data_IF_529319921333
#
_entry.id   IF_529319921333
#
_cell.length_a   1.000
_cell.length_b   1.000
_cell.length_c   1.000
_cell.angle_alpha   90.00
_cell.angle_beta   90.00
_cell.angle_gamma   90.00
#
_symmetry.space_group_name_H-M   'P 1'
#
loop_
_entity.id
_entity.type
_entity.pdbx_description
1 polymer ?
#
# COMPACT_ATOMS: atom_id res chain seq x y z
N UNK A 1 -11.99 8.10 -31.86
CA UNK A 1 -11.99 7.01 -30.73
C UNK A 1 -10.47 6.78 -31.01
N UNK A 2 -9.99 6.44 -29.31
CA UNK A 2 -8.33 7.05 -28.92
C UNK A 2 -7.73 7.97 -28.93
N UNK A 3 -8.96 9.61 -28.89
CA UNK A 3 -7.68 10.69 -28.94
C UNK A 3 -8.10 11.00 -27.28
N UNK A 4 -6.96 11.89 -26.57
CA UNK A 4 -6.36 12.14 -25.74
C UNK A 4 -6.67 13.85 -25.69
N UNK A 5 -7.08 14.51 -24.54
CA UNK A 5 -7.71 16.28 -24.65
C UNK A 5 -7.80 15.91 -22.92
N UNK A 6 -8.38 17.30 -23.10
CA UNK A 6 -8.75 17.93 -21.95
C UNK A 6 -10.53 17.97 -21.58
N UNK A 7 -10.84 17.24 -21.22
CA UNK A 7 -12.09 17.55 -20.66
C UNK A 7 -13.09 18.85 -19.24
N UNK A 8 -13.98 19.43 -19.98
CA UNK A 8 -14.24 20.58 -18.99
C UNK A 8 -15.89 20.57 -18.89
N UNK A 9 -16.22 19.94 -17.63
CA UNK A 9 -17.02 19.62 -17.10
C UNK A 9 -17.90 20.47 -16.35
N UNK A 10 -17.44 21.82 -15.94
CA UNK A 10 -18.14 22.86 -15.21
C UNK A 10 -18.40 22.25 -13.54
N UNK A 11 -17.65 20.96 -13.05
CA UNK A 11 -17.48 20.73 -11.73
C UNK A 11 -16.63 21.58 -10.69
N UNK A 12 -17.21 21.43 -9.82
CA UNK A 12 -17.45 22.70 -8.73
C UNK A 12 -16.11 22.08 -7.86
N UNK A 13 -16.06 20.94 -7.84
CA UNK A 13 -14.98 20.46 -7.07
C UNK A 13 -14.22 19.57 -8.19
N UNK A 14 -12.93 19.39 -7.66
CA UNK A 14 -11.94 18.23 -8.78
C UNK A 14 -12.28 17.05 -8.45
N UNK A 15 -12.35 16.83 -6.92
CA UNK A 15 -12.83 15.22 -6.78
C UNK A 15 -13.83 14.73 -6.52
N UNK A 16 -15.07 15.53 -7.65
CA UNK A 16 -16.16 15.45 -7.57
C UNK A 16 -16.23 13.98 -9.27
N UNK A 17 -14.68 14.18 -9.67
CA UNK A 17 -14.31 13.33 -11.10
C UNK A 17 -13.35 12.21 -10.18
N UNK A 18 -13.62 11.31 -10.81
CA UNK A 18 -12.34 9.67 -10.48
C UNK A 18 -12.08 9.33 -11.68
N UNK A 19 -10.87 8.55 -11.95
CA UNK A 19 -10.50 8.54 -12.71
C UNK A 19 -11.33 6.57 -13.01
N UNK A 20 -11.61 6.61 -13.79
CA UNK A 20 -12.40 5.39 -14.27
C UNK A 20 -14.06 5.80 -14.36
N UNK A 21 -14.45 7.15 -14.22
CA UNK A 21 -15.35 7.74 -14.06
C UNK A 21 -16.14 7.23 -15.72
N UNK A 22 -16.98 7.21 -15.88
CA UNK A 22 -17.96 7.19 -17.30
C UNK A 22 -18.71 8.55 -17.50
N UNK A 23 -17.90 9.22 -18.65
CA UNK A 23 -18.55 10.49 -19.15
C UNK A 23 -20.04 10.23 -19.89
N UNK A 24 -20.91 10.57 -19.37
CA UNK A 24 -22.34 10.56 -20.79
C UNK A 24 -22.50 11.64 -20.24
N UNK A 25 -23.61 11.80 -21.79
CA UNK A 25 -24.56 12.48 -21.91
C UNK A 25 -26.13 12.65 -21.02
N UNK A 26 -26.32 13.33 -20.55
CA UNK A 26 -27.55 13.54 -19.49
C UNK A 26 -28.63 12.66 -20.24
N UNK A 27 -29.18 13.30 -21.85
CA UNK A 27 -30.03 12.42 -22.60
C UNK A 27 -29.60 11.32 -23.31
N UNK A 28 -28.79 10.47 -23.11
CA UNK A 28 -28.20 9.56 -23.78
C UNK A 28 -27.39 8.65 -22.29
N UNK A 29 -28.03 7.49 -21.72
CA UNK A 29 -27.56 7.00 -20.42
C UNK A 29 -26.88 5.61 -21.39
N UNK A 30 -25.83 5.22 -20.89
CA UNK A 30 -25.28 3.96 -21.55
C UNK A 30 -25.77 2.89 -20.89
N UNK A 31 -26.00 1.48 -21.43
CA UNK A 31 -26.77 0.42 -21.56
C UNK A 31 -26.09 -0.15 -20.05
N UNK A 32 -24.42 0.38 -20.15
CA UNK A 32 -23.61 -0.41 -18.79
C UNK A 32 -22.23 0.46 -18.99
N UNK A 33 -21.78 0.21 -17.69
CA UNK A 33 -20.79 0.61 -17.26
C UNK A 33 -19.22 -0.19 -18.24
N UNK A 34 -17.87 0.67 -18.76
CA UNK A 34 -17.09 -0.27 -19.01
C UNK A 34 -16.64 -0.87 -17.61
N UNK A 35 -16.06 -2.23 -17.90
CA UNK A 35 -15.77 -3.38 -16.67
C UNK A 35 -14.37 -3.18 -17.17
N UNK A 36 -13.34 -3.42 -15.45
CA UNK A 36 -12.15 -3.61 -15.56
C UNK A 36 -11.36 -2.15 -14.90
N UNK A 37 -12.23 -0.98 -14.10
CA UNK A 37 -12.21 -0.28 -13.58
C UNK A 37 -12.38 -0.38 -12.23
N UNK A 38 -11.28 -0.40 -11.47
CA UNK A 38 -11.37 -0.98 -10.06
C UNK A 38 -10.72 -0.10 -9.22
N UNK A 39 -11.47 0.29 -8.05
CA UNK A 39 -11.07 1.62 -7.16
C UNK A 39 -9.40 0.86 -6.90
N UNK A 40 -8.44 1.63 -6.53
CA UNK A 40 -7.41 1.07 -6.34
C UNK A 40 -7.28 1.70 -4.63
N UNK A 41 -7.02 0.57 -3.71
CA UNK A 41 -6.90 0.75 -2.10
C UNK A 41 -5.23 0.57 -1.83
N UNK A 42 -5.16 1.98 -1.05
CA UNK A 42 -3.89 1.71 -0.11
C UNK A 42 -3.95 0.25 0.47
N UNK A 43 -2.62 0.03 0.56
CA UNK A 43 -2.44 -1.53 0.88
C UNK A 43 -1.16 -1.02 2.53
N UNK A 44 -0.64 -0.16 2.01
CA UNK A 44 0.48 0.37 3.75
C UNK A 44 0.23 2.10 4.59
N UNK A 45 0.36 1.82 5.51
CA UNK A 45 -0.14 3.30 6.08
C UNK A 45 1.10 3.58 6.68
N UNK A 46 1.23 5.20 6.48
CA UNK A 46 2.33 5.58 7.25
C UNK A 46 1.79 6.99 7.58
N UNK A 47 2.37 7.86 8.95
CA UNK A 47 2.00 8.90 9.74
C UNK A 47 2.76 10.39 8.55
N UNK A 48 2.89 10.67 8.19
CA UNK A 48 3.39 11.74 7.89
C UNK A 48 3.22 13.15 8.24
N UNK A 49 4.20 13.55 8.93
CA UNK A 49 4.35 14.46 10.18
C UNK A 49 4.90 16.23 9.51
N UNK A 50 5.13 17.41 9.68
CA UNK A 50 6.15 18.29 8.79
C UNK A 50 6.66 18.27 10.45
N UNK A 51 8.50 18.47 10.06
CA UNK A 51 9.50 18.51 11.15
C UNK A 51 9.19 19.44 12.00
N UNK A 52 8.68 20.73 11.19
CA UNK A 52 8.11 22.21 11.94
C UNK A 52 6.63 21.88 11.72
N UNK A 53 6.28 22.65 12.94
CA UNK A 53 4.62 22.61 13.31
C UNK A 53 3.92 23.55 12.88
N UNK A 54 4.65 24.92 12.57
CA UNK A 54 4.35 25.45 11.66
C UNK A 54 4.07 25.23 10.41
N UNK A 55 4.73 24.47 9.67
CA UNK A 55 4.08 23.71 7.85
C UNK A 55 2.99 22.64 8.22
N UNK A 56 2.50 22.41 8.96
CA UNK A 56 0.83 21.82 9.27
C UNK A 56 -0.23 22.01 7.89
N UNK A 57 -0.44 23.24 7.89
CA UNK A 57 -1.45 23.60 7.07
C UNK A 57 -0.43 23.72 5.46
N UNK A 58 0.92 23.71 5.36
CA UNK A 58 1.34 23.74 4.01
C UNK A 58 1.26 22.27 3.58
N UNK A 59 1.64 21.12 4.48
CA UNK A 59 1.51 19.81 4.35
C UNK A 59 0.20 19.78 3.82
N UNK A 60 -0.84 20.16 4.76
CA UNK A 60 -2.22 19.83 4.04
C UNK A 60 -2.47 19.89 2.49
N UNK A 61 -1.85 21.08 1.78
CA UNK A 61 -2.03 22.03 0.56
C UNK A 61 -1.41 21.24 -0.19
N UNK A 62 -0.12 20.41 -0.03
CA UNK A 62 0.42 19.83 -0.68
C UNK A 62 0.07 18.75 -1.02
N UNK A 63 -0.61 17.80 -0.29
CA UNK A 63 -0.82 16.64 0.02
C UNK A 63 -2.81 16.84 -0.78
N UNK A 64 -3.45 18.01 -0.92
CA UNK A 64 -4.15 18.30 -1.57
C UNK A 64 -4.45 18.82 -2.79
N UNK A 65 -2.53 18.97 -3.24
CA UNK A 65 -2.65 19.25 -4.86
C UNK A 65 -2.31 17.58 -5.16
N UNK A 66 -1.45 17.17 -4.08
CA UNK A 66 -0.73 15.53 -4.96
C UNK A 66 -2.17 14.72 -5.43
N UNK A 67 -3.22 14.83 -4.64
CA UNK A 67 -4.40 13.80 -4.42
C UNK A 67 -5.02 13.96 -6.02
N UNK A 68 -4.56 15.22 -6.44
CA UNK A 68 -5.18 15.77 -7.85
C UNK A 68 -4.43 15.02 -8.86
N UNK A 69 -3.34 15.09 -9.09
CA UNK A 69 -2.20 13.96 -9.82
C UNK A 69 -2.30 12.70 -9.57
N UNK A 70 -2.76 11.74 -8.05
CA UNK A 70 -2.47 10.45 -7.28
C UNK A 70 -3.94 10.20 -6.69
N UNK A 71 -4.99 9.82 -7.61
CA UNK A 71 -5.92 8.95 -6.82
C UNK A 71 -5.85 7.78 -6.11
N UNK A 72 -5.14 7.60 -6.27
CA UNK A 72 -4.25 6.25 -5.47
C UNK A 72 -3.91 6.78 -3.79
N UNK A 73 -3.40 7.96 -3.79
CA UNK A 73 -2.86 8.54 -2.52
C UNK A 73 -4.18 8.79 -1.44
N UNK A 74 -4.48 8.30 -0.67
CA UNK A 74 -5.11 8.74 0.77
C UNK A 74 -4.41 9.33 1.84
N UNK A 75 -5.17 10.23 2.34
CA UNK A 75 -4.66 10.93 3.52
C UNK A 75 -6.03 10.98 4.27
N UNK A 76 -5.98 11.27 5.60
CA UNK A 76 -6.68 11.91 6.78
C UNK A 76 -5.92 12.50 7.94
N UNK A 77 -6.65 13.51 8.79
CA UNK A 77 -5.43 13.80 9.67
C UNK A 77 -5.39 13.25 11.02
N UNK A 78 -4.11 13.17 11.70
CA UNK A 78 -3.78 12.27 12.35
C UNK A 78 -3.21 12.61 13.63
N UNK A 79 -2.74 12.48 14.73
CA UNK A 79 -1.82 13.31 15.69
C UNK A 79 -1.43 12.09 16.33
N UNK A 80 0.26 12.81 16.53
CA UNK A 80 1.09 12.14 17.92
C UNK A 80 1.25 12.79 19.18
N UNK A 81 1.06 12.16 20.21
CA UNK A 81 1.89 12.90 20.96
C UNK A 81 3.59 12.94 21.48
N UNK A 82 4.15 12.74 20.33
CA UNK A 82 5.53 12.78 20.03
C UNK A 82 6.11 13.27 19.09
N UNK A 83 4.98 13.52 17.97
CA UNK A 83 5.09 13.99 16.50
C UNK A 83 4.32 15.42 16.09
N UNK A 84 3.48 15.27 16.98
CA UNK A 84 2.11 16.90 16.80
C UNK A 84 1.01 16.35 15.70
N UNK A 85 0.58 17.32 14.88
CA UNK A 85 -0.30 16.99 14.00
C UNK A 85 0.21 16.71 12.80
N UNK A 86 -0.13 15.86 12.16
CA UNK A 86 0.56 15.62 10.39
C UNK A 86 -0.88 14.73 10.09
N UNK A 87 -0.62 13.77 9.39
CA UNK A 87 -1.51 13.11 8.30
C UNK A 87 -1.19 11.51 8.44
N UNK A 88 -1.97 10.84 8.03
CA UNK A 88 -2.04 8.96 7.93
C UNK A 88 -2.76 9.24 6.81
N UNK A 89 -1.32 8.53 5.87
CA UNK A 89 -1.10 8.01 4.64
C UNK A 89 -1.61 7.22 3.89
N UNK A 90 -2.29 6.84 3.14
CA UNK A 90 -2.15 5.22 2.42
C UNK A 90 -2.03 5.21 1.24
N UNK A 91 -1.18 4.51 0.63
CA UNK A 91 -0.19 4.16 0.11
C UNK A 91 -0.56 2.52 -1.03
N UNK A 92 0.14 2.64 -1.95
CA UNK A 92 0.00 1.11 -2.22
C UNK A 92 0.89 0.40 -2.50
N UNK A 93 1.98 0.73 -1.93
CA UNK A 93 3.75 0.19 -1.46
C UNK A 93 4.23 1.00 -0.84
N UNK A 94 5.75 0.54 -0.68
CA UNK A 94 6.44 1.15 -0.11
C UNK A 94 7.57 1.99 -1.06
N UNK A 95 7.51 2.22 -2.49
CA UNK A 95 8.05 2.86 -3.55
C UNK A 95 6.94 3.86 -3.83
N UNK A 96 5.69 3.65 -3.79
CA UNK A 96 4.83 4.91 -3.76
C UNK A 96 5.05 5.51 -2.60
N UNK A 97 5.10 5.47 -1.54
CA UNK A 97 5.67 6.29 0.08
C UNK A 97 6.60 7.21 -0.20
N UNK A 98 7.86 6.46 -0.70
CA UNK A 98 8.79 7.07 -0.82
C UNK A 98 8.75 8.18 -2.61
N UNK A 99 8.29 8.08 -2.83
CA UNK A 99 8.06 8.75 -4.14
C UNK A 99 7.06 10.07 -3.83
N UNK A 100 6.23 9.80 -2.62
CA UNK A 100 4.97 10.62 -2.34
C UNK A 100 6.00 11.70 -1.67
N UNK A 101 6.65 11.03 -0.58
CA UNK A 101 7.66 11.69 0.14
C UNK A 101 9.00 12.74 -0.22
N UNK A 102 9.37 11.85 -1.49
CA UNK A 102 10.48 12.84 -2.10
C UNK A 102 9.38 14.11 -2.67
N UNK A 103 8.35 13.50 -3.57
CA UNK A 103 7.47 14.95 -3.83
C UNK A 103 7.35 15.77 -2.85
N UNK A 104 6.76 15.56 -1.84
CA UNK A 104 6.50 16.62 -0.69
C UNK A 104 7.51 17.53 -0.37
N UNK A 105 8.62 16.84 -0.14
CA UNK A 105 10.10 17.30 -0.18
C UNK A 105 10.80 18.29 -1.14
N UNK A 106 10.57 17.95 -2.37
CA UNK A 106 10.97 18.31 -3.70
C UNK A 106 10.64 19.51 -3.85
N UNK A 107 8.92 19.14 -4.25
CA UNK A 107 8.11 20.45 -5.00
C UNK A 107 7.58 21.72 -4.09
N UNK A 108 7.72 20.85 -2.88
CA UNK A 108 6.77 21.97 -1.74
C UNK A 108 7.93 22.24 -0.90
N UNK A 109 8.93 21.68 -1.09
CA UNK A 109 9.66 22.28 0.38
C UNK A 109 9.31 21.87 1.56
N UNK A 110 9.02 20.96 2.00
CA UNK A 110 8.39 20.42 3.42
C UNK A 110 10.17 19.07 4.32
N UNK A 111 9.96 19.54 5.10
CA UNK A 111 10.95 18.66 6.18
C UNK A 111 10.05 17.91 6.91
N UNK A 112 10.32 16.86 6.35
CA UNK A 112 8.96 15.51 6.76
C UNK A 112 9.49 14.73 7.68
N UNK A 113 8.87 13.96 8.83
CA UNK A 113 9.04 12.69 9.67
C UNK A 113 7.67 12.23 9.17
N UNK A 114 8.77 10.45 8.29
CA UNK A 114 7.81 9.52 7.92
C UNK A 114 7.25 8.42 9.29
N UNK A 115 6.96 8.01 9.65
CA UNK A 115 6.46 6.73 10.61
C UNK A 115 6.64 5.89 10.15
N UNK A 116 7.04 4.25 10.56
CA UNK A 116 7.49 2.88 10.05
C UNK A 116 6.08 2.64 9.00
N UNK A 117 5.80 1.77 8.03
CA UNK A 117 4.89 1.56 7.20
C UNK A 117 4.40 0.65 8.00
N UNK A 118 3.04 0.39 8.36
CA UNK A 118 1.94 -0.36 8.52
C UNK A 118 0.94 -0.73 7.45
N UNK A 119 0.33 -2.08 7.99
CA UNK A 119 -0.74 -2.44 7.31
C UNK A 119 -1.98 -2.88 7.77
N UNK A 120 -2.95 -2.70 7.23
CA UNK A 120 -4.13 -2.65 7.73
C UNK A 120 -4.42 -4.18 8.64
N UNK A 121 -5.02 -4.36 9.63
CA UNK A 121 -5.60 -5.33 10.39
C UNK A 121 -6.93 -5.66 10.46
N UNK A 122 -7.68 -6.59 10.61
CA UNK A 122 -8.70 -7.34 10.16
C UNK A 122 -9.23 -7.80 11.96
N UNK A 123 -9.57 -6.54 13.23
CA UNK A 123 -10.05 -7.29 14.02
C UNK A 123 -11.47 -7.59 14.86
N UNK A 124 -11.59 -9.22 14.74
CA UNK A 124 -12.71 -9.42 15.36
C UNK A 124 -13.11 -9.59 16.85
N UNK A 125 -13.83 -8.87 17.29
CA UNK A 125 -14.30 -8.66 18.48
C UNK A 125 -14.75 -10.00 19.23
N UNK A 126 -14.81 -10.14 20.37
CA UNK A 126 -16.07 -11.27 21.18
C UNK A 126 -17.56 -10.93 20.48
N UNK A 127 -17.47 -9.77 20.79
CA UNK A 127 -19.15 -9.58 20.45
C UNK A 127 -19.60 -10.05 18.96
N UNK A 128 -18.44 -10.14 17.79
CA UNK A 128 -18.72 -10.65 16.48
C UNK A 128 -18.62 -9.51 15.64
N UNK A 129 -18.84 -8.07 16.06
CA UNK A 129 -17.93 -6.88 15.22
C UNK A 129 -16.63 -7.10 14.03
N UNK A 130 -16.59 -6.69 13.46
CA UNK A 130 -14.85 -7.19 12.80
C UNK A 130 -14.19 -5.14 12.54
N UNK A 131 -13.31 -4.68 12.96
CA UNK A 131 -12.69 -3.23 12.68
C UNK A 131 -11.86 -3.29 12.01
N UNK A 132 -11.10 -2.48 10.99
CA UNK A 132 -10.22 -2.40 10.38
C UNK A 132 -9.28 -1.71 11.32
N UNK A 133 -7.76 -2.07 11.27
CA UNK A 133 -6.95 -1.19 11.93
C UNK A 133 -5.91 -1.18 11.32
N UNK A 134 -5.16 0.11 11.12
CA UNK A 134 -4.72 0.60 10.34
C UNK A 134 -3.38 0.87 11.15
N UNK A 135 -3.57 1.49 12.33
CA UNK A 135 -3.53 2.20 13.36
C UNK A 135 -2.90 1.23 14.83
N UNK A 136 -1.54 1.08 14.57
CA UNK A 136 -1.43 -0.24 16.49
C UNK A 136 -2.36 0.58 17.79
N UNK A 137 -2.51 2.25 17.56
CA UNK A 137 -3.11 2.71 19.00
C UNK A 137 -4.47 2.45 18.52
N UNK A 138 -5.37 2.34 17.59
CA UNK A 138 -6.62 1.90 17.33
C UNK A 138 -7.01 0.45 18.37
N UNK A 139 -5.68 -0.71 18.12
CA UNK A 139 -5.98 -2.14 18.58
C UNK A 139 -7.02 -1.96 19.67
N UNK A 140 -8.52 -2.84 19.58
CA UNK A 140 -9.79 -2.69 20.79
C UNK A 140 -8.45 -3.51 22.00
N UNK A 141 -9.23 -3.55 23.18
CA UNK A 141 -8.79 -4.06 24.53
C UNK A 141 -8.47 -5.65 24.09
N UNK A 142 -7.43 -6.11 24.42
CA UNK A 142 -7.33 -7.57 24.35
C UNK A 142 -8.09 -8.97 24.39
N UNK A 143 -8.99 -8.18 26.08
CA UNK A 143 -10.22 -8.74 26.41
C UNK A 143 -11.42 -8.99 25.11
N UNK A 144 -11.33 -8.16 24.60
CA UNK A 144 -12.22 -7.96 23.56
C UNK A 144 -11.86 -8.50 22.25
N UNK A 145 -10.76 -9.37 21.98
CA UNK A 145 -10.55 -10.03 20.62
C UNK A 145 -10.79 -11.07 20.46
N UNK A 146 -11.16 -11.39 19.69
CA UNK A 146 -11.60 -13.12 19.00
C UNK A 146 -10.28 -13.62 18.60
N UNK A 147 -10.18 -13.00 17.31
CA UNK A 147 -9.12 -13.30 16.46
C UNK A 147 -8.39 -11.76 15.69
N UNK A 148 -7.32 -12.27 15.20
CA UNK A 148 -6.70 -11.14 14.11
C UNK A 148 -6.39 -11.47 13.43
N UNK A 149 -6.73 -10.80 12.03
CA UNK A 149 -6.54 -11.05 10.28
C UNK A 149 -5.40 -9.98 10.00
N UNK A 150 -4.30 -10.77 9.40
CA UNK A 150 -3.71 -9.93 8.48
C UNK A 150 -3.82 -9.80 6.89
N UNK A 151 -3.23 -9.26 5.77
CA UNK A 151 -3.09 -9.06 4.95
C UNK A 151 -2.16 -10.00 4.20
N UNK A 152 -2.35 -11.05 3.51
CA UNK A 152 -1.83 -11.83 2.73
C UNK A 152 -1.18 -11.56 1.17
N UNK A 153 -0.37 -11.60 1.11
CA UNK A 153 0.19 -11.33 -0.76
C UNK A 153 0.34 -12.94 -1.88
N UNK A 154 0.14 -12.75 -2.52
CA UNK A 154 0.94 -14.13 -3.33
C UNK A 154 2.10 -13.06 -4.60
N UNK A 155 3.24 -13.82 -3.74
CA UNK A 155 4.20 -13.65 -4.33
C UNK A 155 5.18 -14.02 -5.50
N UNK A 156 5.42 -13.86 -6.53
CA UNK A 156 6.56 -14.13 -7.35
C UNK A 156 7.92 -13.71 -7.60
N UNK A 157 8.87 -14.64 -7.34
CA UNK A 157 9.97 -14.19 -7.27
C UNK A 157 10.96 -14.82 -8.41
N UNK A 158 11.19 -14.48 -9.32
CA UNK A 158 12.77 -14.79 -10.17
C UNK A 158 13.76 -14.39 -10.14
N UNK A 159 15.06 -15.50 -9.98
CA UNK A 159 15.84 -15.37 -10.04
C UNK A 159 16.80 -16.52 -10.88
N UNK A 160 17.98 -16.42 -10.64
CA UNK A 160 19.20 -17.40 -10.86
C UNK A 160 19.05 -18.22 -9.90
N UNK A 161 19.08 -19.37 -10.79
CA UNK A 161 19.73 -20.41 -10.32
C UNK A 161 20.26 -21.04 -8.63
N UNK A 162 21.75 -20.39 -9.20
CA UNK A 162 22.59 -20.37 -8.20
C UNK A 162 22.17 -19.73 -6.89
N UNK A 163 20.60 -18.78 -6.95
CA UNK A 163 20.52 -18.47 -5.41
C UNK A 163 19.35 -18.89 -4.84
N UNK A 164 19.33 -19.85 -5.03
CA UNK A 164 18.03 -20.39 -5.44
C UNK A 164 17.51 -21.19 -3.16
N UNK A 165 18.89 -21.51 -2.47
CA UNK A 165 18.93 -21.47 -1.25
C UNK A 165 18.90 -20.27 -0.66
N UNK A 166 19.02 -19.48 -0.81
CA UNK A 166 19.34 -17.79 -0.11
C UNK A 166 18.10 -17.39 -0.32
N UNK A 167 17.49 -17.38 -1.44
CA UNK A 167 15.55 -16.81 -1.43
C UNK A 167 14.99 -18.33 -0.55
N UNK A 168 15.17 -19.29 -0.74
CA UNK A 168 14.22 -20.45 0.51
C UNK A 168 14.10 -20.09 1.71
N UNK A 169 15.52 -19.46 2.17
CA UNK A 169 15.97 -19.36 3.32
C UNK A 169 15.37 -18.25 3.63
N UNK A 170 15.49 -16.96 3.00
CA UNK A 170 14.59 -15.70 2.99
C UNK A 170 12.94 -15.69 3.15
N UNK A 171 12.27 -16.70 2.52
CA UNK A 171 10.90 -17.01 2.36
C UNK A 171 10.43 -17.63 3.87
N UNK A 172 11.35 -18.30 3.91
CA UNK A 172 11.42 -19.57 5.61
C UNK A 172 11.40 -18.29 6.94
N UNK A 173 12.20 -17.15 7.01
CA UNK A 173 12.89 -15.74 7.74
C UNK A 173 11.51 -14.92 7.68
N UNK A 174 10.65 -14.78 6.58
CA UNK A 174 9.40 -13.75 6.40
C UNK A 174 8.40 -14.67 6.57
N UNK A 175 8.02 -15.71 7.03
CA UNK A 175 6.60 -16.49 7.53
C UNK A 175 6.02 -17.12 6.36
N UNK A 176 7.05 -17.31 5.29
CA UNK A 176 6.40 -17.33 3.89
C UNK A 176 6.25 -18.77 3.27
N UNK A 177 4.69 -18.74 2.35
CA UNK A 177 4.13 -20.34 2.43
C UNK A 177 4.70 -20.10 1.36
N UNK A 178 5.67 -21.59 1.01
CA UNK A 178 6.04 -21.76 -0.31
C UNK A 178 4.73 -22.42 -1.30
N UNK A 179 4.64 -22.19 -2.29
CA UNK A 179 3.86 -23.05 -3.39
C UNK A 179 4.88 -23.78 -3.86
N UNK A 180 5.80 -23.86 -4.75
CA UNK A 180 6.43 -24.18 -5.88
C UNK A 180 7.61 -23.15 -6.37
N UNK A 181 7.95 -23.97 -7.23
CA UNK A 181 9.24 -24.04 -7.98
C UNK A 181 9.15 -23.91 -9.25
N UNK A 182 9.14 -23.08 -10.45
CA UNK A 182 9.23 -23.48 -11.94
C UNK A 182 10.25 -23.27 -11.89
N UNK A 183 11.34 -23.57 -12.98
CA UNK A 183 12.50 -23.41 -14.10
C UNK A 183 11.93 -22.69 -15.44
N UNK A 184 12.51 -21.89 -15.30
CA UNK A 184 11.85 -20.71 -16.89
C UNK A 184 12.50 -21.07 -18.07
N UNK A 185 14.02 -21.32 -17.25
CA UNK A 185 14.93 -21.86 -17.98
C UNK A 185 16.57 -22.59 -17.44
N UNK A 186 17.39 -22.88 -18.01
CA UNK A 186 18.72 -23.33 -16.84
C UNK A 186 19.11 -22.60 -16.34
N UNK A 187 19.03 -21.26 -16.52
CA UNK A 187 19.66 -20.81 -15.58
C UNK A 187 18.65 -19.56 -14.42
N UNK A 188 17.31 -19.83 -14.82
CA UNK A 188 16.41 -19.15 -13.90
C UNK A 188 15.01 -19.64 -13.60
N UNK A 189 14.52 -19.51 -12.42
CA UNK A 189 13.76 -20.12 -11.84
C UNK A 189 12.72 -18.91 -11.23
N UNK A 190 11.41 -19.50 -11.17
CA UNK A 190 10.32 -18.43 -10.60
C UNK A 190 9.93 -19.34 -9.38
N UNK A 191 10.25 -18.20 -8.00
CA UNK A 191 9.24 -19.29 -7.02
C UNK A 191 8.01 -18.19 -6.83
N UNK A 192 6.54 -19.55 -6.14
CA UNK A 192 5.39 -19.17 -6.00
C UNK A 192 5.21 -19.43 -4.24
N UNK A 193 5.32 -18.16 -3.90
CA UNK A 193 4.87 -17.99 -2.28
C UNK A 193 3.38 -17.26 -1.82
N UNK A 194 2.95 -17.12 -0.38
CA UNK A 194 2.36 -16.50 0.07
C UNK A 194 3.21 -15.75 1.32
N UNK A 195 3.36 -14.59 1.12
CA UNK A 195 3.14 -14.04 2.43
C UNK A 195 2.50 -13.17 3.28
N UNK A 196 2.60 -12.96 4.82
CA UNK A 196 2.30 -11.59 5.05
C UNK A 196 2.67 -10.42 4.41
N UNK A 197 1.43 -9.10 4.35
CA UNK A 197 1.98 -8.08 3.65
C UNK A 197 3.40 -7.24 4.28
N UNK A 198 3.01 -7.53 5.63
CA UNK A 198 3.92 -6.84 6.68
C UNK A 198 4.91 -7.31 7.00
N UNK A 199 5.37 -8.40 6.43
CA UNK A 199 7.12 -9.13 6.38
C UNK A 199 7.53 -8.51 5.08
N UNK A 200 7.18 -8.29 4.06
CA UNK A 200 7.53 -7.61 2.82
C UNK A 200 7.71 -6.06 2.59
N UNK A 201 6.74 -5.46 3.83
CA UNK A 201 6.86 -4.12 2.88
C UNK A 201 8.11 -3.57 3.73
N UNK A 202 8.63 -3.82 4.99
CA UNK A 202 9.91 -3.09 4.77
C UNK A 202 11.47 -3.22 4.23
N UNK A 203 11.76 -4.45 4.39
CA UNK A 203 13.47 -4.29 4.13
C UNK A 203 13.28 -5.84 3.30
N UNK A 204 12.54 -6.65 3.00
CA UNK A 204 12.47 -8.04 2.28
C UNK A 204 13.02 -7.88 0.99
N UNK A 205 12.64 -6.55 0.36
CA UNK A 205 13.17 -6.12 -0.93
C UNK A 205 14.65 -6.28 -1.35
N UNK A 206 15.36 -5.39 -0.25
CA UNK A 206 17.17 -5.23 0.13
C UNK A 206 17.22 -5.95 0.37
N UNK A 207 16.93 -6.82 1.07
CA UNK A 207 17.49 -8.29 1.31
C UNK A 207 17.65 -9.62 0.33
N UNK A 208 16.24 -9.33 -0.77
CA UNK A 208 16.38 -10.41 -1.49
C UNK A 208 16.82 -9.83 -2.98
N UNK A 209 17.50 -8.43 -3.41
CA UNK A 209 18.95 -8.21 -3.95
C UNK A 209 19.87 -8.24 -3.38
N UNK A 210 20.13 -8.14 -1.96
CA UNK A 210 21.57 -8.33 -0.97
C UNK A 210 21.91 -10.04 -1.69
N UNK A 211 20.92 -10.62 -1.27
CA UNK A 211 21.12 -11.90 -1.53
C UNK A 211 21.59 -12.85 -2.92
N UNK A 212 21.04 -12.15 -4.03
CA UNK A 212 20.89 -12.01 -5.28
C UNK A 212 21.22 -11.61 -6.27
N UNK A 213 22.07 -10.43 -5.71
CA UNK A 213 23.76 -9.44 -6.22
C UNK A 213 22.70 -8.24 -7.24
N UNK A 214 21.44 -8.19 -6.90
CA UNK A 214 20.62 -7.43 -7.47
C UNK A 214 19.48 -8.08 -8.75
N UNK A 215 19.94 -9.14 -9.23
CA UNK A 215 19.24 -10.30 -9.87
C UNK A 215 17.77 -10.94 -10.00
N UNK A 216 17.53 -10.92 -8.56
CA UNK A 216 15.87 -11.07 -8.51
C UNK A 216 15.02 -9.97 -8.51
N UNK A 217 13.87 -10.24 -9.31
CA UNK A 217 12.48 -9.95 -9.12
C UNK A 217 11.75 -9.89 -8.29
N UNK A 218 10.76 -9.20 -7.78
CA UNK A 218 10.13 -9.46 -6.89
C UNK A 218 8.42 -8.69 -7.28
N UNK A 219 7.60 -9.49 -7.89
CA UNK A 219 6.34 -9.14 -8.74
C UNK A 219 5.39 -9.67 -7.35
N UNK A 220 4.32 -8.88 -6.65
CA UNK A 220 3.30 -9.30 -5.83
C UNK A 220 1.70 -8.95 -6.23
N UNK A 221 0.77 -9.79 -6.00
CA UNK A 221 -0.80 -9.03 -5.94
C UNK A 221 -0.94 -9.78 -4.70
N UNK A 222 -2.63 -9.26 -3.70
CA UNK A 222 -2.95 -9.33 -2.47
C UNK A 222 -3.91 -10.77 -2.83
N UNK A 223 -3.96 -11.19 -1.66
CA UNK A 223 -4.64 -12.67 -1.96
C UNK A 223 -5.49 -12.66 -0.40
N UNK A 224 -6.14 -11.34 -0.16
CA UNK A 224 -6.81 -11.41 0.97
C UNK A 224 -7.02 -11.24 2.51
N UNK A 225 -7.35 -11.51 3.17
CA UNK A 225 -6.96 -11.82 5.16
C UNK A 225 -7.13 -12.92 5.31
N UNK A 226 -5.96 -13.38 6.33
CA UNK A 226 -5.78 -14.75 7.02
C UNK A 226 -5.56 -14.58 8.51
N UNK A 227 -6.02 -15.27 9.26
CA UNK A 227 -5.92 -15.59 10.58
C UNK A 227 -4.42 -16.13 11.09
N UNK A 228 -4.09 -14.93 11.70
CA UNK A 228 -2.37 -14.97 12.18
C UNK A 228 -2.24 -14.97 13.95
N UNK A 229 -0.98 -15.52 14.26
CA UNK A 229 -1.60 -15.68 16.01
C UNK A 229 -0.17 -14.23 16.25
N UNK A 230 -0.80 -13.33 15.63
CA UNK A 230 -0.07 -12.18 16.19
C UNK A 230 -0.16 -11.78 17.76
N UNK A 231 1.10 -11.20 18.72
CA UNK A 231 1.27 -10.71 19.65
C UNK A 231 1.24 -9.41 19.45
N UNK A 232 0.59 -8.61 20.50
CA UNK A 232 1.35 -6.99 20.80
C UNK A 232 2.48 -6.78 20.92
#
# INVERSE_FOLDING_TARGET
>A
AGEVGYFIANLRNVRDARVGDTVLDSTRKAPELLAGYREVRSMVFAGVYPADAAQYEDLRDALEKLCLNDASLQYEPESSTALGFGFRCGFLGLLHLEIVQERLEREFNLDLITTVPTVEYHVFKTDGDMVAVENPSDLPDVANISRIEEPYVKARIMAPTEYIGGIMKLGQERRGDYHGMTYLDTARVEFSFSFPLGEIVLDFYDKLKSISRGYASLDYEMDGFRASPLVR
#
